data_IF_957065482797
#
_entry.id   IF_957065482797
#
_cell.length_a   1.000
_cell.length_b   1.000
_cell.length_c   1.000
_cell.angle_alpha   90.00
_cell.angle_beta   90.00
_cell.angle_gamma   90.00
#
_symmetry.space_group_name_H-M   'P 1'
#
loop_
_entity.id
_entity.type
_entity.pdbx_description
1 polymer ?
#
# COMPACT_ATOMS: atom_id res chain seq x y z
N UNK A 1 10.83 9.03 -14.00
CA UNK A 1 10.94 7.50 -14.82
C UNK A 1 9.16 6.81 -15.20
N UNK A 2 8.83 6.35 -14.31
CA UNK A 2 7.53 5.97 -14.37
C UNK A 2 6.25 6.82 -15.64
N UNK A 3 6.32 7.83 -15.44
CA UNK A 3 5.89 8.59 -16.70
C UNK A 3 6.07 8.42 -17.77
N UNK A 4 7.33 8.24 -17.54
CA UNK A 4 8.08 8.50 -19.07
C UNK A 4 8.45 7.20 -20.14
N UNK A 5 7.60 5.88 -19.09
CA UNK A 5 7.59 4.42 -19.12
C UNK A 5 6.22 3.97 -19.53
N UNK A 6 5.16 5.39 -19.07
CA UNK A 6 3.78 4.48 -19.15
C UNK A 6 3.52 3.98 -18.32
N UNK A 7 3.87 3.47 -17.07
CA UNK A 7 3.38 2.21 -16.15
C UNK A 7 2.56 2.86 -15.29
N UNK A 8 1.79 1.98 -14.85
CA UNK A 8 0.96 2.28 -13.76
C UNK A 8 1.49 2.33 -12.75
N UNK A 9 1.14 2.94 -11.60
CA UNK A 9 1.91 2.72 -9.89
C UNK A 9 0.92 2.38 -8.76
N UNK A 10 1.43 1.52 -8.16
CA UNK A 10 0.48 1.21 -7.15
C UNK A 10 1.73 1.50 -5.99
N UNK A 11 0.87 3.13 -4.46
CA UNK A 11 1.43 3.42 -3.66
C UNK A 11 1.63 2.71 -2.08
N UNK A 12 2.87 2.28 -1.70
CA UNK A 12 3.24 1.85 -0.51
C UNK A 12 3.07 2.73 0.43
N UNK A 13 2.10 3.23 1.21
CA UNK A 13 1.98 3.76 2.28
C UNK A 13 2.26 3.07 4.11
N UNK A 14 3.39 3.25 4.83
CA UNK A 14 3.15 2.95 5.88
C UNK A 14 2.18 2.86 6.89
N UNK A 15 1.90 2.33 8.18
CA UNK A 15 0.51 2.37 9.19
C UNK A 15 0.93 2.97 10.17
N UNK A 16 1.39 4.20 10.39
CA UNK A 16 1.81 5.29 11.41
C UNK A 16 1.27 6.80 11.90
N UNK A 17 1.07 7.35 12.26
CA UNK A 17 0.99 8.84 12.37
C UNK A 17 1.76 9.57 11.44
N UNK A 18 1.03 10.51 11.16
CA UNK A 18 1.45 11.33 9.64
C UNK A 18 1.01 10.49 8.43
N UNK A 19 0.86 9.28 8.32
CA UNK A 19 0.87 8.25 7.09
C UNK A 19 -0.29 8.80 5.80
N UNK A 20 -1.57 9.69 6.73
CA UNK A 20 -2.64 10.28 5.96
C UNK A 20 -2.10 11.61 4.71
N UNK A 21 -1.78 12.75 5.23
CA UNK A 21 -1.06 13.59 4.81
C UNK A 21 0.54 13.12 3.84
N UNK A 22 1.26 11.88 3.93
CA UNK A 22 2.21 12.00 3.11
C UNK A 22 1.84 11.09 2.16
N UNK A 23 0.58 10.19 1.82
CA UNK A 23 0.38 9.58 1.16
C UNK A 23 -0.95 10.22 0.37
N UNK A 24 -1.76 11.42 0.86
CA UNK A 24 -2.52 12.23 -0.02
C UNK A 24 -1.61 13.25 -1.02
N UNK A 25 -0.53 13.49 -0.39
CA UNK A 25 0.54 14.57 -1.01
C UNK A 25 1.10 13.76 -1.65
N UNK A 26 1.63 12.77 -1.54
CA UNK A 26 2.35 11.47 -2.64
C UNK A 26 1.00 11.19 -4.07
N UNK A 27 0.07 11.10 -3.75
CA UNK A 27 -1.03 10.77 -4.66
C UNK A 27 -1.16 11.83 -5.51
N UNK A 28 -1.46 13.05 -5.15
CA UNK A 28 -1.39 14.44 -5.81
C UNK A 28 -0.11 14.31 -6.55
N UNK A 29 0.82 14.19 -6.40
CA UNK A 29 2.39 14.51 -7.02
C UNK A 29 2.19 13.34 -8.17
N UNK A 30 1.55 11.65 -7.94
CA UNK A 30 1.51 11.17 -9.18
C UNK A 30 0.68 11.67 -10.29
N UNK A 31 -0.56 11.94 -9.67
CA UNK A 31 -1.67 12.13 -10.60
C UNK A 31 -1.14 14.05 -11.33
N UNK A 32 -0.22 14.60 -10.84
CA UNK A 32 -0.17 16.13 -11.33
C UNK A 32 0.58 15.58 -12.20
N UNK A 33 1.37 14.19 -12.27
CA UNK A 33 2.25 14.07 -13.38
C UNK A 33 1.58 13.10 -14.50
N UNK A 34 -0.05 13.27 -14.56
CA UNK A 34 -0.38 11.94 -15.30
C UNK A 34 -0.48 10.52 -15.15
N UNK A 35 0.35 10.39 -13.91
CA UNK A 35 0.07 8.54 -13.51
C UNK A 35 -1.30 7.71 -13.12
N UNK A 36 -1.17 6.91 -13.99
CA UNK A 36 -2.34 5.69 -13.17
C UNK A 36 -2.08 5.19 -11.91
N UNK A 37 -2.65 5.42 -11.30
CA UNK A 37 -2.47 4.89 -10.00
C UNK A 37 -3.57 4.00 -9.54
N UNK A 38 -3.35 2.17 -9.54
CA UNK A 38 -4.13 1.40 -9.17
C UNK A 38 -4.16 1.51 -8.15
N UNK A 39 -3.77 1.60 -6.62
CA UNK A 39 -3.95 1.57 -5.06
C UNK A 39 -3.24 1.77 -4.65
N UNK A 40 -3.53 2.00 -3.38
CA UNK A 40 -2.88 2.15 -1.94
C UNK A 40 -2.47 0.99 -1.13
N UNK A 41 -1.42 0.97 -1.02
CA UNK A 41 -1.13 -0.86 0.03
C UNK A 41 -0.33 -0.18 1.57
N UNK A 42 -1.09 -0.58 2.19
CA UNK A 42 -0.84 -0.02 4.13
C UNK A 42 -0.49 -1.02 4.61
N UNK A 43 1.02 -0.82 4.36
CA UNK A 43 2.19 -1.58 5.00
C UNK A 43 2.35 -1.69 6.64
N UNK A 44 1.90 -1.97 7.60
CA UNK A 44 2.25 -2.03 8.98
C UNK A 44 0.69 -2.63 9.90
N UNK A 45 0.33 -2.39 11.18
CA UNK A 45 -0.19 -2.39 12.09
C UNK A 45 -1.54 -2.00 11.68
N UNK A 46 -2.60 -2.99 11.50
CA UNK A 46 -3.88 -2.49 10.94
C UNK A 46 -4.59 -1.18 11.62
N UNK A 47 -5.11 -0.49 11.00
CA UNK A 47 -5.20 1.09 11.36
C UNK A 47 -6.90 1.46 10.11
N UNK A 48 -7.98 0.80 10.98
CA UNK A 48 -8.97 1.04 9.84
C UNK A 48 -9.30 2.43 9.43
N UNK A 49 -8.79 3.88 10.94
CA UNK A 49 -9.46 4.94 10.22
C UNK A 49 -8.71 5.17 9.16
N UNK A 50 -7.27 5.20 9.52
CA UNK A 50 -6.63 5.56 8.11
C UNK A 50 -6.95 5.22 6.39
N UNK A 51 -7.02 3.90 6.63
CA UNK A 51 -7.90 3.52 5.28
C UNK A 51 -9.28 3.95 5.13
N UNK A 52 -10.08 4.00 5.88
CA UNK A 52 -11.23 4.80 5.52
C UNK A 52 -10.90 6.70 5.29
N UNK A 53 -10.14 7.01 5.59
CA UNK A 53 -9.50 8.18 5.29
C UNK A 53 -8.99 8.53 3.90
N UNK A 54 -8.01 7.74 3.77
CA UNK A 54 -6.90 7.53 2.38
C UNK A 54 -7.97 7.24 1.14
N UNK A 55 -8.81 6.51 1.51
CA UNK A 55 -10.09 5.92 0.74
C UNK A 55 -11.18 7.36 0.21
N UNK A 56 -11.57 7.79 1.13
CA UNK A 56 -12.59 9.10 1.07
C UNK A 56 -11.40 9.95 0.51
N UNK A 57 -10.25 10.64 1.24
CA UNK A 57 -9.93 12.23 0.83
C UNK A 57 -9.02 11.79 -0.39
N UNK A 58 -8.26 10.14 -0.23
CA UNK A 58 -7.86 9.91 -1.45
C UNK A 58 -8.19 9.60 -2.70
N UNK A 59 -9.74 9.31 -2.77
CA UNK A 59 -10.30 8.67 -3.85
C UNK A 59 -10.04 7.80 -5.04
N UNK A 60 -9.56 6.46 -4.22
CA UNK A 60 -8.43 5.67 -4.70
C UNK A 60 -8.73 3.89 -3.51
N UNK A 61 -8.81 2.80 -4.07
CA UNK A 61 -8.93 1.81 -3.15
C UNK A 61 -7.60 2.05 -2.72
N UNK A 62 -7.89 1.31 -1.34
CA UNK A 62 -7.05 1.17 0.31
C UNK A 62 -7.14 -0.28 0.22
N UNK A 63 -6.07 -1.09 0.42
CA UNK A 63 -5.96 -2.30 1.00
C UNK A 63 -4.61 -2.32 1.90
N UNK A 64 -5.38 -2.95 3.02
CA UNK A 64 -3.81 -2.92 4.55
C UNK A 64 -3.36 -4.82 3.96
N UNK A 65 -1.77 -4.59 3.74
CA UNK A 65 -1.07 -5.86 3.71
C UNK A 65 -1.38 -6.47 5.54
N UNK A 66 -1.49 -7.71 5.39
CA UNK A 66 -1.15 -8.28 6.64
C UNK A 66 0.14 -7.98 7.50
N UNK A 67 0.30 -7.89 8.61
CA UNK A 67 1.28 -7.81 9.52
C UNK A 67 2.19 -9.46 9.36
N UNK A 68 3.26 -9.03 9.16
CA UNK A 68 4.17 -9.93 8.85
C UNK A 68 5.32 -10.27 10.16
N UNK A 69 5.27 -10.89 11.13
CA UNK A 69 5.85 -11.36 12.61
C UNK A 69 7.28 -11.23 11.81
N UNK A 70 8.65 -10.79 12.93
CA UNK A 70 9.67 -11.14 12.86
C UNK A 70 9.92 -12.53 12.12
N UNK A 71 10.42 -12.79 11.34
CA UNK A 71 11.48 -13.63 10.06
C UNK A 71 13.12 -13.66 10.79
N UNK A 72 12.78 -14.95 11.51
CA UNK A 72 14.28 -15.13 11.95
C UNK A 72 15.72 -15.44 10.88
N UNK A 73 15.28 -15.51 9.42
CA UNK A 73 15.75 -15.78 8.11
C UNK A 73 14.94 -15.57 7.18
N UNK A 74 15.67 -14.77 6.16
CA UNK A 74 15.19 -13.85 4.69
C UNK A 74 15.61 -14.86 3.79
N UNK A 75 14.92 -16.16 4.04
CA UNK A 75 15.03 -16.74 3.13
C UNK A 75 13.83 -17.21 1.85
N UNK A 76 13.95 -17.62 0.67
CA UNK A 76 13.07 -18.13 -0.49
C UNK A 76 11.99 -18.84 0.06
N UNK A 77 12.22 -19.82 0.97
CA UNK A 77 10.85 -20.97 1.87
C UNK A 77 10.48 -20.23 2.78
N UNK A 78 10.92 -18.87 3.01
CA UNK A 78 9.96 -18.05 4.50
C UNK A 78 9.59 -16.98 3.62
N UNK A 79 9.81 -16.34 2.69
CA UNK A 79 8.42 -15.46 2.00
C UNK A 79 8.21 -15.92 1.35
N UNK A 80 8.20 -17.23 0.51
CA UNK A 80 7.16 -17.98 -0.29
C UNK A 80 6.10 -18.23 0.60
N UNK A 81 6.32 -18.78 2.42
CA UNK A 81 5.12 -19.07 3.55
C UNK A 81 4.50 -17.88 3.14
N UNK A 82 4.83 -16.95 3.80
CA UNK A 82 4.61 -15.39 4.18
C UNK A 82 4.05 -14.78 2.85
N UNK A 83 4.38 -14.78 2.12
CA UNK A 83 3.61 -14.75 0.69
C UNK A 83 2.11 -15.28 0.25
N UNK A 84 2.46 -16.73 0.29
CA UNK A 84 0.88 -17.32 0.38
C UNK A 84 0.13 -16.98 1.85
N UNK A 85 0.34 -17.11 2.88
CA UNK A 85 -0.06 -16.05 3.66
C UNK A 85 -0.84 -15.12 3.95
N UNK A 86 -0.24 -13.93 3.19
CA UNK A 86 -0.19 -12.53 3.50
C UNK A 86 -1.40 -12.19 1.89
N UNK A 87 -0.60 -12.74 0.85
CA UNK A 87 -1.51 -12.28 -0.22
C UNK A 87 -2.95 -12.95 -0.41
N UNK A 88 -3.48 -14.15 -0.11
CA UNK A 88 -4.59 -14.72 0.48
C UNK A 88 -5.34 -13.69 1.31
N UNK A 89 -4.94 -13.28 2.43
CA UNK A 89 -5.15 -12.55 3.27
C UNK A 89 -5.63 -10.97 2.98
N UNK A 90 -4.93 -10.44 1.78
CA UNK A 90 -5.22 -9.25 1.39
C UNK A 90 -6.93 -9.00 0.96
N UNK A 91 -7.89 -8.44 2.10
CA UNK A 91 -8.96 -8.67 2.14
C UNK A 91 -9.57 -7.52 1.29
N UNK A 92 -10.35 -8.07 0.54
CA UNK A 92 -11.18 -6.61 -0.51
C UNK A 92 -12.34 -6.44 0.08
N UNK A 93 -12.83 -5.44 1.17
CA UNK A 93 -14.33 -5.02 0.46
C UNK A 93 -14.44 -4.72 -0.89
#
# INVERSE_FOLDING_TARGET
>A
LMARLGLPVVLVARSRLGTINHTLLSLAALRNRGLTVLGVVMNGPSNPPNCTALEDYGRIPVKELPHVDHLDSVAVASLTRVFKDAVMAVRCR
#
